data_IF_071565960249
#
_entry.id   IF_071565960249
#
_cell.length_a   1.000
_cell.length_b   1.000
_cell.length_c   1.000
_cell.angle_alpha   90.00
_cell.angle_beta   90.00
_cell.angle_gamma   90.00
#
_symmetry.space_group_name_H-M   'P 1'
#
loop_
_entity.id
_entity.type
_entity.pdbx_description
1 polymer ?
#
# COMPACT_ATOMS: atom_id res chain seq x y z
N UNK A 1 -17.94 -14.90 13.97
CA UNK A 1 -18.71 -13.71 14.40
C UNK A 1 -20.01 -13.83 14.63
N UNK A 2 -20.12 -12.74 15.46
CA UNK A 2 -21.74 -12.66 15.24
C UNK A 2 -21.66 -11.73 14.46
N UNK A 3 -23.67 -11.72 14.05
CA UNK A 3 -24.34 -10.73 13.61
C UNK A 3 -23.65 -9.49 13.79
N UNK A 4 -24.09 -9.05 14.43
CA UNK A 4 -23.99 -7.94 15.60
C UNK A 4 -22.15 -7.17 15.14
N UNK A 5 -21.09 -8.18 15.53
CA UNK A 5 -19.82 -7.70 15.15
C UNK A 5 -19.65 -7.23 13.95
N UNK A 6 -20.12 -8.17 13.27
CA UNK A 6 -19.75 -8.53 11.41
C UNK A 6 -20.75 -6.89 10.74
N UNK A 7 -21.79 -6.55 11.69
CA UNK A 7 -22.19 -5.13 11.24
C UNK A 7 -21.56 -3.72 11.46
N UNK A 8 -21.59 -3.59 12.77
CA UNK A 8 -19.99 -3.23 13.60
C UNK A 8 -18.89 -2.91 12.95
N UNK A 9 -18.21 -3.58 12.35
CA UNK A 9 -17.14 -3.63 11.19
C UNK A 9 -17.23 -3.49 10.07
N UNK A 10 -18.83 -4.09 9.14
CA UNK A 10 -19.10 -3.50 7.87
C UNK A 10 -18.72 -1.71 8.10
N UNK A 11 -19.77 -1.71 8.83
CA UNK A 11 -20.29 0.20 9.37
C UNK A 11 -18.86 0.91 9.31
N UNK A 12 -18.27 0.21 10.29
CA UNK A 12 -16.99 1.30 11.12
C UNK A 12 -15.88 1.21 9.26
N UNK A 13 -16.02 -0.12 8.78
CA UNK A 13 -14.86 0.40 7.46
C UNK A 13 -15.36 1.34 6.81
N UNK A 14 -16.95 1.25 6.44
CA UNK A 14 -17.33 2.24 5.57
C UNK A 14 -17.33 3.24 6.22
N UNK A 15 -17.68 3.80 7.44
CA UNK A 15 -17.19 5.36 7.79
C UNK A 15 -15.58 5.93 7.17
N UNK A 16 -15.11 4.51 7.49
CA UNK A 16 -13.41 4.81 7.84
C UNK A 16 -12.69 5.40 6.45
N UNK A 17 -13.38 4.29 5.60
CA UNK A 17 -13.27 4.05 3.75
C UNK A 17 -13.36 5.73 3.38
N UNK A 18 -14.23 5.81 3.60
CA UNK A 18 -15.69 7.29 3.03
C UNK A 18 -14.30 8.52 3.84
N UNK A 19 -14.00 8.47 5.27
CA UNK A 19 -13.06 9.70 5.27
C UNK A 19 -11.88 9.13 4.59
N UNK A 20 -11.10 8.41 4.70
CA UNK A 20 -9.89 7.96 4.12
C UNK A 20 -9.64 8.12 2.95
N UNK A 21 -10.95 7.95 2.24
CA UNK A 21 -10.90 8.70 0.31
C UNK A 21 -10.95 9.43 -0.05
N UNK A 22 -11.42 10.57 0.68
CA UNK A 22 -11.70 11.68 0.39
C UNK A 22 -10.29 13.04 0.81
N UNK A 23 -9.43 12.54 1.93
CA UNK A 23 -8.49 13.27 2.68
C UNK A 23 -7.11 12.87 1.54
N UNK A 24 -7.25 11.38 1.02
CA UNK A 24 -6.33 10.73 -0.11
C UNK A 24 -6.51 11.43 -1.22
N UNK A 25 -7.60 11.77 -1.84
CA UNK A 25 -8.42 12.60 -2.60
C UNK A 25 -7.24 13.77 -2.83
N UNK A 26 -8.08 14.85 -1.67
CA UNK A 26 -7.29 16.09 -1.81
C UNK A 26 -5.74 16.04 -1.40
N UNK A 27 -5.37 15.43 -1.13
CA UNK A 27 -3.69 15.75 -1.01
C UNK A 27 -3.15 15.45 -2.21
N UNK A 28 -3.65 14.30 -3.27
CA UNK A 28 -3.24 14.22 -4.56
C UNK A 28 -3.65 14.80 -5.21
N UNK A 29 -4.83 15.62 -5.18
CA UNK A 29 -4.94 16.66 -5.74
C UNK A 29 -4.61 17.91 -5.82
N UNK A 30 -4.20 18.02 -4.73
CA UNK A 30 -3.31 19.20 -4.29
C UNK A 30 -2.08 19.49 -4.80
N UNK A 31 -0.98 18.42 -4.69
CA UNK A 31 0.18 18.00 -5.22
C UNK A 31 0.14 18.09 -6.85
N UNK A 32 -0.83 17.84 -7.87
CA UNK A 32 -1.08 17.39 -8.66
C UNK A 32 -1.74 19.01 -9.32
N UNK A 33 -1.93 19.83 -8.64
CA UNK A 33 -2.32 21.00 -9.12
C UNK A 33 -0.99 22.03 -8.88
N UNK A 34 -0.28 21.94 -8.31
CA UNK A 34 1.71 22.34 -8.34
C UNK A 34 2.21 21.83 -9.52
N UNK A 35 1.67 20.70 -10.11
CA UNK A 35 2.56 19.75 -11.52
C UNK A 35 2.14 20.90 -12.74
N UNK A 36 3.25 21.71 -13.32
CA UNK A 36 3.18 21.88 -15.03
C UNK A 36 2.51 20.56 -16.04
N UNK A 37 1.36 21.41 -16.79
CA UNK A 37 0.72 20.69 -17.56
C UNK A 37 0.91 19.36 -18.18
N UNK A 38 2.22 19.22 -18.75
CA UNK A 38 2.88 18.31 -19.65
C UNK A 38 2.92 17.15 -18.56
N UNK A 39 3.74 17.87 -17.09
CA UNK A 39 4.22 16.70 -16.21
C UNK A 39 3.32 16.30 -15.38
N UNK A 40 2.31 16.83 -15.21
CA UNK A 40 0.95 15.75 -14.45
C UNK A 40 0.07 15.31 -15.72
N UNK A 41 0.14 15.36 -16.75
CA UNK A 41 -0.44 14.14 -18.05
C UNK A 41 0.77 12.73 -17.75
N UNK A 42 2.21 13.36 -17.92
CA UNK A 42 2.86 12.60 -18.15
C UNK A 42 2.49 11.24 -16.63
N UNK A 43 2.93 12.04 -15.48
CA UNK A 43 2.57 11.37 -13.98
C UNK A 43 1.15 10.80 -14.01
N UNK A 44 -0.20 11.10 -14.47
CA UNK A 44 -1.09 10.28 -14.63
C UNK A 44 -1.16 9.00 -15.18
N UNK A 45 -0.27 9.14 -16.58
CA UNK A 45 -0.59 8.22 -17.43
C UNK A 45 0.74 7.03 -16.95
N UNK A 46 2.02 7.48 -16.88
CA UNK A 46 3.15 6.19 -16.47
C UNK A 46 3.16 6.27 -14.45
N UNK A 47 2.55 7.03 -13.93
CA UNK A 47 2.89 6.94 -12.54
C UNK A 47 1.52 5.96 -12.32
N UNK A 48 -0.15 6.06 -12.97
CA UNK A 48 -0.59 5.05 -12.70
C UNK A 48 -0.13 3.33 -12.71
N UNK A 49 -0.05 3.53 -14.07
CA UNK A 49 0.50 2.40 -14.83
C UNK A 49 1.42 1.78 -13.91
N UNK A 50 2.47 2.44 -13.15
CA UNK A 50 3.54 1.79 -12.40
C UNK A 50 2.90 1.54 -11.35
N UNK A 51 1.93 2.47 -10.54
CA UNK A 51 1.40 1.96 -9.27
C UNK A 51 0.88 0.50 -9.58
N UNK A 52 -0.36 0.32 -10.65
CA UNK A 52 -0.89 -0.20 -10.72
C UNK A 52 -0.20 -1.90 -10.94
N UNK A 53 0.48 -1.74 -11.91
CA UNK A 53 1.51 -2.98 -12.45
C UNK A 53 2.77 -3.34 -11.63
N UNK A 54 3.17 -2.23 -11.49
CA UNK A 54 4.62 -2.48 -10.73
C UNK A 54 4.33 -3.05 -9.23
N UNK A 55 3.76 -1.88 -8.86
CA UNK A 55 3.32 -2.41 -7.00
C UNK A 55 2.63 -3.41 -6.94
N UNK A 56 1.53 -3.51 -7.67
CA UNK A 56 0.37 -4.30 -7.60
C UNK A 56 0.40 -5.73 -8.04
N UNK A 57 0.94 -5.91 -8.82
CA UNK A 57 1.49 -6.95 -10.08
C UNK A 57 2.91 -7.63 -9.52
N UNK A 58 3.66 -6.73 -9.66
CA UNK A 58 5.10 -7.44 -9.69
C UNK A 58 5.78 -7.64 -8.04
N UNK A 59 5.68 -6.57 -7.20
CA UNK A 59 5.91 -6.57 -5.70
C UNK A 59 5.29 -7.91 -5.25
N UNK A 60 3.95 -8.40 -5.53
CA UNK A 60 3.74 -9.43 -5.03
C UNK A 60 4.39 -10.37 -5.11
N UNK A 61 4.21 -10.86 -6.82
CA UNK A 61 4.92 -12.00 -7.15
C UNK A 61 6.82 -12.08 -7.23
N UNK A 62 7.35 -10.98 -6.76
CA UNK A 62 8.60 -10.98 -6.25
C UNK A 62 8.58 -11.37 -4.75
N UNK A 63 8.08 -10.95 -3.96
CA UNK A 63 7.43 -11.44 -2.41
C UNK A 63 7.30 -12.95 -2.55
N UNK A 64 6.67 -13.35 -3.44
CA UNK A 64 5.92 -15.01 -3.41
C UNK A 64 7.02 -16.20 -4.16
N UNK A 65 8.03 -15.18 -5.03
CA UNK A 65 8.99 -15.79 -5.78
C UNK A 65 10.35 -15.97 -4.92
N UNK A 66 10.68 -14.97 -3.50
CA UNK A 66 12.03 -14.84 -2.86
C UNK A 66 11.40 -15.83 -1.77
N UNK A 67 10.21 -16.10 -1.05
CA UNK A 67 9.55 -16.71 0.03
C UNK A 67 9.28 -18.35 -0.61
N UNK A 68 9.53 -18.10 -2.16
CA UNK A 68 9.11 -20.10 -2.01
C UNK A 68 9.90 -20.45 -3.52
N UNK A 69 11.37 -19.98 -3.36
CA UNK A 69 12.23 -20.51 -4.69
C UNK A 69 12.23 -22.18 -5.31
N UNK A 70 11.26 -23.13 -4.52
CA UNK A 70 10.77 -24.31 -5.48
C UNK A 70 9.79 -24.31 -6.41
N UNK A 71 9.39 -23.18 -6.52
CA UNK A 71 7.86 -22.93 -7.54
C UNK A 71 9.06 -22.35 -9.02
N UNK A 72 9.72 -22.05 -8.81
CA UNK A 72 10.34 -21.55 -9.95
C UNK A 72 9.73 -19.85 -10.28
N UNK A 73 10.30 -19.25 -11.11
CA UNK A 73 9.53 -17.83 -11.69
C UNK A 73 8.06 -17.83 -12.22
N UNK A 74 7.64 -19.11 -12.96
CA UNK A 74 6.52 -19.07 -13.67
C UNK A 74 5.35 -19.74 -12.75
N UNK A 75 5.66 -20.89 -12.10
CA UNK A 75 5.00 -21.13 -10.64
C UNK A 75 4.59 -20.17 -9.18
N UNK A 76 5.26 -19.20 -9.26
CA UNK A 76 4.85 -18.04 -8.44
C UNK A 76 4.47 -17.19 -9.32
N UNK A 77 3.99 -17.14 -10.66
CA UNK A 77 3.42 -16.18 -10.83
C UNK A 77 1.77 -16.90 -10.97
N UNK A 78 1.63 -18.49 -11.46
CA UNK A 78 0.77 -19.15 -11.39
C UNK A 78 0.02 -18.81 -10.12
N UNK A 79 0.93 -19.32 -8.97
CA UNK A 79 -0.01 -19.30 -7.68
C UNK A 79 -0.02 -17.86 -7.26
N UNK A 80 0.26 -16.60 -7.78
CA UNK A 80 -0.03 -15.41 -7.06
C UNK A 80 -1.15 -15.19 -7.86
N UNK A 81 -1.67 -15.55 -9.25
CA UNK A 81 -2.81 -15.46 -10.17
C UNK A 81 -3.74 -16.45 -9.55
N UNK A 82 -3.53 -17.50 -9.24
CA UNK A 82 -4.56 -18.70 -8.89
C UNK A 82 -5.34 -18.35 -7.93
N UNK A 83 -4.59 -17.95 -6.94
CA UNK A 83 -4.72 -17.53 -5.51
C UNK A 83 -4.63 -19.04 -4.73
N UNK A 84 -3.70 -19.01 -4.73
CA UNK A 84 -3.38 -20.85 -4.14
C UNK A 84 -3.21 -20.70 -2.67
N UNK A 85 -3.85 -21.84 -1.40
CA UNK A 85 -3.46 -21.30 -0.22
C UNK A 85 -2.13 -20.71 0.65
N UNK A 86 -1.25 -21.59 -0.59
CA UNK A 86 0.68 -21.27 -0.36
C UNK A 86 0.65 -19.77 -0.32
N UNK A 87 0.17 -19.06 -1.57
CA UNK A 87 0.31 -17.70 -1.87
C UNK A 87 0.01 -16.72 -0.94
N UNK A 88 -1.25 -17.06 0.16
CA UNK A 88 -1.88 -16.11 0.94
C UNK A 88 -1.03 -16.15 2.52
N UNK A 89 -0.31 -17.69 2.53
CA UNK A 89 0.99 -18.37 3.77
C UNK A 89 2.03 -17.71 3.33
N UNK A 90 2.15 -17.08 1.96
CA UNK A 90 4.04 -16.68 1.65
C UNK A 90 3.48 -15.27 1.96
N UNK A 91 2.54 -14.97 1.54
CA UNK A 91 2.63 -13.45 1.74
C UNK A 91 2.37 -13.01 3.42
N UNK A 92 1.29 -13.99 4.44
CA UNK A 92 1.80 -13.50 5.66
C UNK A 92 2.89 -14.17 6.43
N UNK A 93 3.33 -15.08 6.00
CA UNK A 93 4.79 -14.93 6.02
C UNK A 93 5.84 -13.79 6.18
N UNK A 94 5.65 -13.28 4.57
CA UNK A 94 6.54 -11.76 4.61
C UNK A 94 5.83 -10.50 5.23
N UNK A 95 4.94 -10.64 5.34
CA UNK A 95 3.81 -9.43 6.23
C UNK A 95 5.16 -8.81 6.88
N UNK A 96 5.55 -9.71 8.12
CA UNK A 96 6.69 -9.17 9.18
C UNK A 96 7.58 -8.09 8.85
N UNK A 97 8.37 -8.61 7.67
CA UNK A 97 9.53 -7.89 6.93
C UNK A 97 9.21 -6.67 6.41
N UNK A 98 8.23 -6.63 6.16
CA UNK A 98 7.32 -5.31 4.84
C UNK A 98 6.59 -4.77 6.40
N UNK A 99 6.21 -4.71 6.91
CA UNK A 99 5.51 -4.40 8.00
C UNK A 99 7.04 -3.70 8.50
N UNK A 100 7.94 -4.35 8.97
CA UNK A 100 9.12 -3.79 9.67
C UNK A 100 9.66 -2.33 9.32
N UNK A 101 9.83 -2.62 7.87
CA UNK A 101 10.49 -1.57 7.08
C UNK A 101 9.45 -0.23 7.20
N UNK A 102 7.83 -0.36 7.25
CA UNK A 102 6.94 0.65 7.36
C UNK A 102 7.10 1.17 8.66
N UNK A 103 7.10 0.45 9.48
CA UNK A 103 7.32 0.49 11.07
C UNK A 103 8.70 1.85 11.57
N UNK A 104 9.70 0.96 11.16
CA UNK A 104 11.01 1.67 11.01
C UNK A 104 10.73 3.47 10.34
N UNK A 105 10.23 3.63 9.38
CA UNK A 105 9.68 4.75 8.48
C UNK A 105 8.88 5.49 9.40
N UNK A 106 7.53 4.83 9.99
CA UNK A 106 7.13 5.96 10.55
C UNK A 106 7.69 6.37 12.18
N UNK A 107 8.48 5.40 12.72
CA UNK A 107 9.28 5.98 13.85
C UNK A 107 10.16 7.00 13.29
N UNK A 108 11.16 7.08 12.16
CA UNK A 108 11.21 7.85 12.20
C UNK A 108 11.05 9.29 11.34
N UNK A 109 9.94 9.17 10.52
CA UNK A 109 9.03 10.35 10.80
C UNK A 109 8.10 10.89 12.03
N UNK A 110 8.18 10.17 13.09
CA UNK A 110 7.46 10.69 14.42
C UNK A 110 8.94 11.42 15.28
N UNK A 111 10.44 10.89 14.73
CA UNK A 111 11.12 11.75 15.45
C UNK A 111 11.33 12.78 14.71
N UNK A 112 11.38 13.04 12.87
CA UNK A 112 11.13 14.14 12.19
C UNK A 112 10.40 15.25 12.98
N UNK A 113 9.30 14.83 12.86
CA UNK A 113 8.52 15.78 13.62
C UNK A 113 8.77 16.41 14.58
N UNK A 114 9.15 15.27 15.96
CA UNK A 114 9.43 16.07 17.41
C UNK A 114 10.31 17.03 17.47
N UNK A 115 11.28 16.28 16.64
CA UNK A 115 12.62 17.20 16.72
C UNK A 115 13.20 18.29 15.92
N UNK A 116 13.22 17.91 14.35
CA UNK A 116 13.90 18.54 13.15
C UNK A 116 12.30 19.12 12.74
N UNK A 117 11.16 19.27 13.29
CA UNK A 117 10.10 20.33 12.23
C UNK A 117 10.20 21.51 13.42
N UNK A 118 10.35 22.99 12.53
CA UNK A 118 9.91 23.86 13.21
C UNK A 118 8.54 24.14 13.87
N UNK A 119 8.20 24.00 14.83
CA UNK A 119 7.32 24.21 15.53
C UNK A 119 6.31 25.78 15.59
N UNK A 120 6.13 26.19 14.99
CA UNK A 120 5.09 27.58 14.91
C UNK A 120 3.90 27.40 15.66
N UNK A 121 4.46 27.18 17.36
CA UNK A 121 3.53 27.38 18.63
C UNK A 121 3.17 29.13 18.34
N UNK A 122 1.87 29.17 18.17
CA UNK A 122 1.33 30.57 18.16
C UNK A 122 1.40 31.38 19.17
#
# INVERSE_FOLDING_TARGET
MNLFSSALTVMGLCLFETISSIDNAIINAEVLSGMGQKARRWFLCWGILFAVFVIRGILPWLIVWCTTPQLGPWGALTATFSGDSRALAAVEESSPILLIGGGVFLVFLFFHWLFLEQKRFG
#
